data_IF_878736472289
#
_entry.id   IF_878736472289
#
_cell.length_a   1.000
_cell.length_b   1.000
_cell.length_c   1.000
_cell.angle_alpha   90.00
_cell.angle_beta   90.00
_cell.angle_gamma   90.00
#
_symmetry.space_group_name_H-M   'P 1'
#
loop_
_entity.id
_entity.type
_entity.pdbx_description
1 polymer ?
#
# COMPACT_ATOMS: atom_id res chain seq x y z
N UNK A 1 12.00 17.67 -10.29
CA UNK A 1 11.19 16.56 -9.52
C UNK A 1 10.03 15.99 -10.70
N UNK A 2 9.41 16.93 -11.25
CA UNK A 2 8.42 16.31 -12.09
C UNK A 2 8.47 15.93 -13.46
N UNK A 3 9.49 16.18 -14.15
CA UNK A 3 10.56 15.77 -15.34
C UNK A 3 11.38 14.44 -14.97
N UNK A 4 11.47 13.87 -13.99
CA UNK A 4 11.94 12.64 -13.35
C UNK A 4 11.09 11.70 -13.40
N UNK A 5 10.08 11.92 -12.43
CA UNK A 5 8.72 11.59 -12.38
C UNK A 5 8.21 10.69 -13.85
N UNK A 6 8.05 11.86 -14.95
CA UNK A 6 7.49 11.58 -16.54
C UNK A 6 8.45 10.86 -16.96
N UNK A 7 9.66 10.92 -16.90
CA UNK A 7 10.76 10.16 -17.41
C UNK A 7 11.00 8.67 -17.23
N UNK A 8 10.47 8.10 -15.90
CA UNK A 8 10.39 7.21 -14.97
C UNK A 8 9.49 6.57 -15.41
N UNK A 9 8.33 7.16 -15.62
CA UNK A 9 7.20 6.67 -15.72
C UNK A 9 6.49 6.26 -17.42
N UNK A 10 6.95 7.09 -18.15
CA UNK A 10 7.75 6.79 -19.96
C UNK A 10 8.57 5.42 -20.34
N UNK A 11 9.42 5.64 -18.87
CA UNK A 11 10.89 4.65 -18.93
C UNK A 11 10.14 3.37 -18.46
N UNK A 12 9.50 3.14 -17.66
CA UNK A 12 8.95 1.93 -17.39
C UNK A 12 7.49 0.85 -18.57
N UNK A 13 6.70 1.98 -18.83
CA UNK A 13 5.79 1.71 -19.68
C UNK A 13 6.70 1.40 -21.28
N UNK A 14 7.97 2.21 -21.35
CA UNK A 14 8.98 1.86 -22.56
C UNK A 14 9.33 0.38 -22.42
N UNK A 15 10.04 -0.08 -21.30
CA UNK A 15 10.84 -1.14 -20.58
C UNK A 15 9.97 -2.09 -20.73
N UNK A 16 8.57 -2.38 -19.95
CA UNK A 16 7.86 -3.42 -20.43
C UNK A 16 7.12 -3.77 -21.84
N UNK A 17 8.14 -2.51 -22.46
CA UNK A 17 7.23 -2.84 -24.39
C UNK A 17 9.10 -3.51 -25.00
N UNK A 18 9.76 -3.46 -24.27
CA UNK A 18 11.34 -3.36 -24.71
C UNK A 18 12.13 -5.00 -24.71
N UNK A 19 12.84 -5.09 -25.99
CA UNK A 19 13.94 -6.27 -26.06
C UNK A 19 14.78 -6.09 -25.05
N UNK A 20 15.42 -7.67 -25.41
CA UNK A 20 16.90 -8.03 -24.35
C UNK A 20 17.86 -6.27 -24.50
N UNK A 21 18.21 -6.13 -25.47
CA UNK A 21 19.18 -5.27 -25.92
C UNK A 21 18.64 -3.72 -25.67
N UNK A 22 17.36 -3.64 -25.18
CA UNK A 22 16.95 -2.22 -25.37
C UNK A 22 17.01 -1.98 -23.77
N UNK A 23 17.30 -2.91 -22.98
CA UNK A 23 16.68 -3.40 -21.40
C UNK A 23 18.31 -2.96 -21.00
N UNK A 24 19.12 -3.34 -21.43
CA UNK A 24 21.02 -3.61 -21.31
C UNK A 24 21.04 -1.77 -21.93
N UNK A 25 20.64 -1.41 -23.02
CA UNK A 25 21.18 0.10 -23.19
C UNK A 25 20.50 1.11 -22.00
N UNK A 26 19.55 0.92 -21.89
CA UNK A 26 18.86 1.81 -20.60
C UNK A 26 19.57 1.25 -18.76
N UNK A 27 20.15 0.33 -18.77
CA UNK A 27 20.59 -0.08 -17.75
C UNK A 27 22.24 0.72 -17.53
N UNK A 28 22.94 0.61 -19.13
CA UNK A 28 24.22 1.01 -19.13
C UNK A 28 23.92 2.91 -19.21
N UNK A 29 22.68 3.99 -19.49
CA UNK A 29 22.41 4.81 -19.76
C UNK A 29 21.89 5.76 -18.03
N UNK A 30 21.19 4.39 -17.43
CA UNK A 30 21.30 4.65 -15.60
C UNK A 30 22.31 4.51 -15.43
N UNK A 31 23.10 3.63 -15.42
CA UNK A 31 24.67 3.27 -15.08
C UNK A 31 25.72 4.73 -15.05
N UNK A 32 25.72 4.86 -16.36
CA UNK A 32 26.23 6.49 -16.52
C UNK A 32 26.15 7.47 -16.06
N UNK A 33 24.31 7.82 -16.52
CA UNK A 33 23.51 9.19 -15.88
C UNK A 33 23.77 9.13 -14.41
N UNK A 34 23.68 8.15 -13.70
CA UNK A 34 23.58 8.08 -12.35
C UNK A 34 25.18 7.71 -11.66
N UNK A 35 25.94 7.55 -12.22
CA UNK A 35 27.66 6.83 -12.06
C UNK A 35 27.51 6.29 -10.64
N UNK A 36 26.63 5.19 -10.94
CA UNK A 36 26.72 4.45 -9.47
C UNK A 36 27.75 2.96 -10.31
N UNK A 37 28.99 2.87 -9.04
CA UNK A 37 29.47 1.79 -8.92
C UNK A 37 28.32 0.77 -8.31
N UNK A 38 28.50 -0.78 -9.00
CA UNK A 38 28.12 -1.94 -7.89
C UNK A 38 27.79 -1.89 -6.52
N UNK A 39 28.59 -1.17 -5.88
CA UNK A 39 28.93 -1.25 -4.85
C UNK A 39 27.55 -0.10 -4.34
N UNK A 40 27.59 0.89 -4.98
CA UNK A 40 26.95 1.91 -4.37
C UNK A 40 25.38 1.68 -4.91
N UNK A 41 25.35 0.92 -6.15
CA UNK A 41 24.01 0.19 -6.79
C UNK A 41 23.29 -0.83 -5.44
N UNK A 42 24.06 -1.65 -4.81
CA UNK A 42 23.93 -2.56 -3.42
C UNK A 42 23.42 -1.74 -2.21
N UNK A 43 23.61 -0.54 -2.32
CA UNK A 43 23.64 0.06 -0.79
C UNK A 43 22.07 0.74 -1.30
N UNK A 44 21.90 1.29 -2.20
CA UNK A 44 21.04 2.05 -2.99
C UNK A 44 19.74 0.95 -2.52
N UNK A 45 19.68 -0.17 -3.06
CA UNK A 45 18.53 -1.38 -3.00
C UNK A 45 18.50 -1.65 -1.58
N UNK A 46 19.72 -1.98 -1.10
CA UNK A 46 19.65 -2.04 0.61
C UNK A 46 18.52 -1.36 1.10
N UNK A 47 18.81 0.24 1.24
CA UNK A 47 18.09 1.43 1.67
C UNK A 47 16.87 1.56 1.36
N UNK A 48 16.73 1.25 -0.25
CA UNK A 48 14.70 0.76 -0.64
C UNK A 48 14.17 -0.04 0.09
N UNK A 49 14.79 -0.85 0.21
CA UNK A 49 14.61 -2.41 0.78
C UNK A 49 13.91 -2.27 2.43
N UNK A 50 14.93 -1.40 2.87
CA UNK A 50 15.17 -1.00 4.61
C UNK A 50 13.43 -0.14 4.95
N UNK A 51 13.81 0.71 3.97
CA UNK A 51 12.74 2.31 4.06
C UNK A 51 11.26 1.36 3.45
N UNK A 52 11.24 0.56 2.18
CA UNK A 52 10.12 -0.12 2.08
C UNK A 52 9.10 -0.33 3.56
N UNK A 53 10.27 -1.91 4.16
CA UNK A 53 10.06 -2.78 4.92
C UNK A 53 9.45 -1.39 6.10
N UNK A 54 10.03 -0.52 6.51
CA UNK A 54 10.11 0.57 8.33
C UNK A 54 8.80 1.04 7.70
N UNK A 55 8.48 1.44 6.44
CA UNK A 55 6.82 2.37 6.15
C UNK A 55 5.97 1.14 6.04
N UNK A 56 6.11 0.24 5.72
CA UNK A 56 5.21 -0.91 5.46
C UNK A 56 3.94 -1.02 6.31
N UNK A 57 4.49 -1.13 7.38
CA UNK A 57 3.51 -1.13 8.30
C UNK A 57 2.16 0.34 9.41
N UNK A 58 3.37 1.18 8.67
CA UNK A 58 2.85 2.72 9.17
C UNK A 58 1.65 2.77 7.54
N UNK A 59 1.86 2.82 6.96
CA UNK A 59 1.00 2.50 5.51
C UNK A 59 0.04 1.34 5.54
N UNK A 60 0.40 0.15 5.90
CA UNK A 60 -1.11 -0.65 6.27
C UNK A 60 -1.86 -0.21 7.42
N UNK A 61 -1.41 0.45 8.83
CA UNK A 61 -2.32 0.94 9.63
C UNK A 61 -3.11 2.30 9.08
N UNK A 62 -2.82 3.06 8.22
CA UNK A 62 -3.29 4.19 7.61
C UNK A 62 -4.51 3.58 6.88
N UNK A 63 -4.11 2.97 5.70
CA UNK A 63 -5.04 2.35 4.93
C UNK A 63 -6.66 1.74 5.65
N UNK A 64 -6.03 1.19 6.93
CA UNK A 64 -7.58 0.37 7.64
C UNK A 64 -7.99 1.51 8.25
N UNK A 65 -7.65 2.48 8.90
CA UNK A 65 -7.94 3.55 9.31
C UNK A 65 -8.77 4.55 8.54
N UNK A 66 -8.24 4.90 7.55
CA UNK A 66 -9.51 5.50 6.20
C UNK A 66 -10.70 4.52 5.92
N UNK A 67 -10.32 3.44 6.06
CA UNK A 67 -11.28 2.10 5.65
C UNK A 67 -12.34 2.43 6.76
N UNK A 68 -11.49 1.81 8.11
CA UNK A 68 -12.65 2.30 9.61
C UNK A 68 -13.92 3.38 9.25
N UNK A 69 -13.27 4.76 8.92
CA UNK A 69 -13.37 6.06 9.19
C UNK A 69 -14.88 6.04 7.53
N UNK A 70 -14.50 5.48 6.77
CA UNK A 70 -15.43 4.96 5.48
C UNK A 70 -16.48 4.81 5.99
N UNK A 71 -16.04 3.56 6.32
CA UNK A 71 -17.19 2.66 6.87
C UNK A 71 -18.36 3.27 8.09
N UNK A 72 -17.65 4.31 9.14
CA UNK A 72 -18.39 4.54 10.20
C UNK A 72 -19.01 5.91 9.10
N UNK A 73 -18.39 6.58 8.48
CA UNK A 73 -19.45 7.81 7.97
C UNK A 73 -20.77 7.67 7.19
N UNK A 74 -20.55 6.34 7.08
CA UNK A 74 -21.66 5.83 5.81
C UNK A 74 -22.52 4.66 7.00
N UNK A 75 -22.33 5.12 8.62
CA UNK A 75 -23.01 4.23 9.25
C UNK A 75 -23.03 2.80 9.35
N UNK A 76 -21.79 2.23 8.61
CA UNK A 76 -21.62 0.66 8.32
C UNK A 76 -21.55 0.01 9.90
N UNK A 77 -22.09 -0.65 10.44
CA UNK A 77 -22.04 -1.58 11.75
C UNK A 77 -21.02 -2.35 11.84
N UNK A 78 -19.74 -2.92 12.50
CA UNK A 78 -19.15 -3.67 12.72
C UNK A 78 -20.29 -5.29 12.45
N UNK A 79 -19.83 -6.26 12.80
CA UNK A 79 -20.25 -7.56 12.93
C UNK A 79 -20.42 -7.99 14.29
N UNK A 80 -19.60 -7.08 15.26
CA UNK A 80 -19.28 -7.23 16.92
C UNK A 80 -20.27 -6.71 17.34
N UNK A 81 -20.73 -5.26 17.10
CA UNK A 81 -22.37 -4.46 17.47
C UNK A 81 -23.12 -5.11 17.34
N UNK A 82 -23.38 -5.56 15.91
CA UNK A 82 -24.43 -6.21 15.07
C UNK A 82 -24.93 -7.14 16.31
N UNK A 83 -23.81 -7.94 16.57
CA UNK A 83 -24.31 -9.25 17.81
C UNK A 83 -24.69 -8.65 18.85
N UNK A 84 -23.60 -7.63 19.40
CA UNK A 84 -24.24 -7.36 20.89
C UNK A 84 -25.45 -7.14 20.91
N UNK A 85 -26.07 -6.24 19.77
CA UNK A 85 -27.55 -5.82 19.54
C UNK A 85 -28.35 -6.81 19.79
N UNK A 86 -28.21 -7.65 18.94
CA UNK A 86 -28.92 -9.17 18.97
C UNK A 86 -28.98 -9.77 20.52
N UNK A 87 -27.79 -9.49 21.37
CA UNK A 87 -28.20 -10.15 22.53
C UNK A 87 -28.85 -9.42 23.22
N UNK A 88 -28.60 -8.48 22.97
CA UNK A 88 -29.46 -7.54 24.04
C UNK A 88 -31.08 -7.43 23.60
N UNK A 89 -31.34 -7.20 22.35
CA UNK A 89 -32.77 -7.46 21.77
C UNK A 89 -33.30 -9.12 22.57
N UNK A 90 -32.68 -10.00 22.64
CA UNK A 90 -33.23 -11.33 22.95
C UNK A 90 -33.17 -11.19 24.45
N UNK A 91 -32.46 -10.61 24.89
CA UNK A 91 -32.67 -10.20 26.62
C UNK A 91 -33.68 -9.54 26.68
N UNK A 92 -34.30 -8.42 26.70
CA UNK A 92 -35.51 -7.73 26.24
C UNK A 92 -36.59 -8.35 26.36
N UNK A 93 -36.25 -9.44 24.97
CA UNK A 93 -37.56 -9.99 24.37
C UNK A 93 -38.13 -11.07 25.51
N UNK A 94 -36.90 -11.87 26.31
CA UNK A 94 -37.08 -12.89 27.32
C UNK A 94 -37.96 -11.94 28.56
N UNK A 95 -37.04 -10.72 29.14
CA UNK A 95 -37.68 -10.59 30.00
C UNK A 95 -39.29 -9.81 30.32
N UNK A 96 -39.69 -9.27 28.64
CA UNK A 96 -40.72 -9.11 28.33
C UNK A 96 -42.12 -10.09 28.23
N UNK A 97 -41.53 -11.95 28.15
CA UNK A 97 -42.48 -12.75 27.55
C UNK A 97 -42.78 -13.26 29.36
N UNK A 98 -42.15 -13.02 30.16
CA UNK A 98 -41.84 -13.54 31.40
C UNK A 98 -43.27 -12.34 32.23
N UNK A 99 -43.91 -11.38 32.09
CA UNK A 99 -45.07 -10.91 32.94
C UNK A 99 -46.10 -11.36 31.96
#
# INVERSE_FOLDING_TARGET
>A
MLEIIEKTLLTALGAASLSQKKAEELAQDLKQRFNLSEEEGKSLVSKLKKNAAEKQDALEEQAMDEVKKACDRIGLVSREEFTLLCERVSQLEKSQSGN
#
